data_IF_957324742937
#
_entry.id   IF_957324742937
#
_cell.length_a   1.000
_cell.length_b   1.000
_cell.length_c   1.000
_cell.angle_alpha   90.00
_cell.angle_beta   90.00
_cell.angle_gamma   90.00
#
_symmetry.space_group_name_H-M   'P 1'
#
loop_
_entity.id
_entity.type
_entity.pdbx_description
1 polymer ?
#
# COMPACT_ATOMS: atom_id res chain seq x y z
N UNK A 1 -2.85 -25.31 -20.44
CA UNK A 1 -1.85 -25.91 -20.28
C UNK A 1 -1.58 -26.52 -19.04
N UNK A 2 -1.50 -25.19 -17.81
CA UNK A 2 -1.19 -25.56 -16.27
C UNK A 2 -2.06 -26.58 -15.64
N UNK A 3 -3.39 -26.61 -15.79
CA UNK A 3 -4.39 -27.12 -14.88
C UNK A 3 -4.27 -28.47 -15.19
N UNK A 4 -4.06 -29.47 -16.56
CA UNK A 4 -3.85 -30.50 -16.84
C UNK A 4 -2.42 -31.74 -15.59
N UNK A 5 -1.83 -30.44 -15.84
CA UNK A 5 -0.74 -31.35 -14.94
C UNK A 5 -0.76 -30.88 -13.12
N UNK A 6 -1.46 -29.94 -12.55
CA UNK A 6 -2.33 -30.40 -11.47
C UNK A 6 -3.52 -31.69 -11.06
N UNK A 7 -3.48 -31.48 -12.43
CA UNK A 7 -4.88 -32.89 -12.02
C UNK A 7 -4.38 -33.69 -12.41
N UNK A 8 -2.62 -34.25 -12.84
CA UNK A 8 -2.17 -35.07 -12.97
C UNK A 8 -1.43 -35.65 -11.95
N UNK A 9 -0.97 -34.74 -11.37
CA UNK A 9 -0.13 -34.85 -9.94
C UNK A 9 -1.00 -35.19 -8.89
N UNK A 10 -2.58 -34.39 -8.92
CA UNK A 10 -3.27 -34.47 -7.96
C UNK A 10 -3.65 -36.57 -8.06
N UNK A 11 -3.68 -36.68 -8.94
CA UNK A 11 -4.50 -38.25 -9.33
C UNK A 11 -3.07 -38.97 -9.03
N UNK A 12 -1.83 -39.14 -9.24
CA UNK A 12 -0.82 -39.61 -8.76
C UNK A 12 -0.49 -39.87 -7.05
N UNK A 13 -0.97 -38.78 -6.50
CA UNK A 13 -1.07 -38.12 -5.25
C UNK A 13 -1.94 -39.27 -4.34
N UNK A 14 -3.12 -39.13 -4.94
CA UNK A 14 -4.32 -39.39 -4.68
C UNK A 14 -4.03 -40.97 -4.79
N UNK A 15 -3.84 -41.71 -5.79
CA UNK A 15 -3.22 -43.46 -5.91
C UNK A 15 -2.33 -43.91 -5.02
N UNK A 16 -1.01 -43.14 -4.82
CA UNK A 16 -0.19 -43.25 -3.71
C UNK A 16 -0.74 -43.55 -2.14
N UNK A 17 -1.59 -42.29 -2.02
CA UNK A 17 -1.99 -42.65 -0.66
C UNK A 17 -2.95 -43.68 -0.41
N UNK A 18 -3.78 -43.90 -1.22
CA UNK A 18 -4.70 -44.79 -1.72
C UNK A 18 -3.69 -46.52 -1.48
N UNK A 19 -2.93 -46.61 -1.92
CA UNK A 19 -2.21 -47.52 -1.79
C UNK A 19 -0.94 -48.04 -0.83
N UNK A 20 -0.54 -46.65 -0.20
CA UNK A 20 0.40 -46.60 0.94
C UNK A 20 -0.97 -46.77 2.61
N UNK A 21 -2.41 -46.18 2.24
CA UNK A 21 -3.10 -46.63 3.43
C UNK A 21 -3.75 -47.81 3.58
N UNK A 22 -3.86 -48.88 2.30
CA UNK A 22 -4.46 -50.17 1.91
C UNK A 22 -3.27 -50.98 2.80
N UNK A 23 -1.91 -51.04 2.52
CA UNK A 23 -0.80 -51.70 2.72
C UNK A 23 -0.41 -51.34 4.30
N UNK A 24 -0.30 -49.97 4.51
CA UNK A 24 -0.72 -49.68 6.38
C UNK A 24 -1.89 -50.54 6.86
N UNK A 25 -3.12 -50.57 6.75
CA UNK A 25 -4.24 -50.83 7.33
C UNK A 25 -3.97 -52.95 7.58
N UNK A 26 -3.80 -52.82 6.00
CA UNK A 26 -3.73 -55.11 5.84
C UNK A 26 -2.36 -55.09 7.11
N UNK A 27 -1.10 -54.31 7.03
CA UNK A 27 -0.12 -54.77 8.17
C UNK A 27 -0.77 -54.79 9.47
N UNK A 28 -1.24 -53.57 9.51
CA UNK A 28 -2.17 -53.22 11.18
C UNK A 28 -2.72 -54.47 11.54
N UNK A 29 -3.84 -54.66 10.41
CA UNK A 29 -5.11 -55.86 10.99
C UNK A 29 -3.93 -57.39 10.98
N UNK A 30 -2.64 -57.99 10.21
CA UNK A 30 -2.32 -58.53 10.59
C UNK A 30 -1.26 -58.70 12.18
N UNK A 31 -1.00 -57.45 12.53
CA UNK A 31 -0.37 -57.35 14.05
C UNK A 31 -1.23 -57.42 14.69
N UNK A 32 -2.22 -56.50 14.69
CA UNK A 32 -3.68 -57.34 15.38
C UNK A 32 -3.92 -58.03 15.88
N UNK A 33 -4.44 -58.69 14.61
CA UNK A 33 -5.13 -60.34 14.48
C UNK A 33 -3.75 -61.36 15.19
N UNK A 34 -2.53 -61.15 14.98
CA UNK A 34 -1.73 -61.64 16.16
C UNK A 34 -1.41 -61.29 17.78
N UNK A 35 -2.34 -60.27 17.89
CA UNK A 35 -1.77 -59.99 19.29
C UNK A 35 -2.97 -60.28 19.96
N UNK A 36 -4.55 -60.14 19.24
CA UNK A 36 -5.81 -60.47 20.33
C UNK A 36 -6.56 -61.73 19.46
N UNK A 37 -5.78 -62.45 18.74
CA UNK A 37 -5.97 -63.68 18.20
C UNK A 37 -7.29 -63.21 17.12
N UNK A 38 -8.61 -64.02 17.74
CA UNK A 38 -10.33 -64.19 17.20
C UNK A 38 -10.91 -63.33 17.17
N UNK A 39 -10.69 -62.13 18.30
CA UNK A 39 -11.46 -61.18 18.61
C UNK A 39 -11.83 -60.01 17.87
N UNK A 40 -12.64 -60.11 16.61
CA UNK A 40 -13.41 -59.49 15.76
C UNK A 40 -13.54 -58.22 16.37
N UNK A 41 -14.60 -58.20 17.40
CA UNK A 41 -15.15 -56.79 17.63
C UNK A 41 -14.19 -55.48 18.24
N UNK A 42 -13.01 -56.34 19.09
CA UNK A 42 -11.61 -55.24 19.62
C UNK A 42 -10.93 -55.29 18.25
N UNK A 43 -10.59 -55.91 16.90
CA UNK A 43 -10.32 -55.40 15.70
C UNK A 43 -10.81 -54.39 15.07
N UNK A 44 -11.75 -54.38 14.94
CA UNK A 44 -13.13 -53.51 14.27
C UNK A 44 -13.09 -52.35 15.13
N UNK A 45 -13.53 -52.10 16.51
CA UNK A 45 -13.24 -50.82 17.55
C UNK A 45 -11.79 -50.18 17.14
N UNK A 46 -10.89 -50.51 16.88
CA UNK A 46 -9.48 -50.13 16.68
C UNK A 46 -9.34 -49.69 15.50
N UNK A 47 -9.75 -50.57 14.49
CA UNK A 47 -10.37 -49.53 12.84
C UNK A 47 -10.72 -48.67 13.17
N UNK A 48 -12.11 -48.75 13.74
CA UNK A 48 -12.74 -47.55 13.90
C UNK A 48 -12.06 -46.36 14.31
N UNK A 49 -11.22 -46.80 15.37
CA UNK A 49 -10.56 -45.58 15.90
C UNK A 49 -9.44 -45.18 14.85
N UNK A 50 -8.73 -45.89 13.88
CA UNK A 50 -8.01 -45.16 12.85
C UNK A 50 -8.84 -44.75 11.42
N UNK A 51 -9.81 -45.06 11.52
CA UNK A 51 -10.87 -44.57 10.38
C UNK A 51 -10.96 -42.73 10.94
N UNK A 52 -11.75 -42.67 12.11
CA UNK A 52 -11.57 -41.78 12.84
C UNK A 52 -10.76 -40.65 13.05
N UNK A 53 -9.44 -41.25 13.31
CA UNK A 53 -8.13 -40.62 13.16
C UNK A 53 -7.56 -39.54 11.91
N UNK A 54 -7.74 -41.11 10.66
CA UNK A 54 -7.82 -39.91 9.83
C UNK A 54 -8.92 -39.44 9.03
N UNK A 55 -9.88 -39.37 9.41
CA UNK A 55 -11.26 -38.46 8.82
C UNK A 55 -10.61 -36.95 9.63
N UNK A 56 -10.61 -37.22 11.58
CA UNK A 56 -9.93 -35.94 11.74
C UNK A 56 -8.99 -35.23 11.07
N UNK A 57 -7.56 -35.83 10.70
CA UNK A 57 -6.43 -35.09 9.91
C UNK A 57 -6.84 -34.58 8.76
N UNK A 58 -7.60 -35.22 8.26
CA UNK A 58 -7.92 -34.77 6.97
C UNK A 58 -8.71 -33.02 6.82
N UNK A 59 -10.04 -33.55 7.81
CA UNK A 59 -10.73 -32.45 8.58
C UNK A 59 -9.52 -30.82 8.67
N UNK A 60 -8.73 -31.30 9.43
CA UNK A 60 -7.79 -30.39 9.80
C UNK A 60 -7.09 -29.77 8.76
N UNK A 61 -6.27 -30.59 7.82
CA UNK A 61 -5.96 -30.03 6.54
C UNK A 61 -6.81 -28.87 5.92
N UNK A 62 -7.90 -29.79 5.81
CA UNK A 62 -8.86 -28.81 4.90
C UNK A 62 -9.11 -27.19 5.53
N UNK A 63 -9.63 -27.21 7.22
CA UNK A 63 -9.72 -26.33 7.64
C UNK A 63 -8.55 -25.24 7.85
N UNK A 64 -7.48 -25.84 7.64
CA UNK A 64 -6.23 -24.95 7.26
C UNK A 64 -5.96 -24.42 5.70
N UNK A 65 -6.21 -25.16 5.06
CA UNK A 65 -6.78 -24.62 3.60
C UNK A 65 -7.48 -23.39 3.75
N UNK A 66 -8.60 -23.59 4.03
CA UNK A 66 -9.52 -22.77 4.18
C UNK A 66 -9.21 -21.37 5.00
N UNK A 67 -8.83 -21.33 6.28
CA UNK A 67 -8.08 -20.31 6.96
C UNK A 67 -7.14 -19.43 6.08
N UNK A 68 -6.15 -20.61 5.59
CA UNK A 68 -5.68 -19.73 4.84
C UNK A 68 -5.87 -18.53 3.44
N UNK A 69 -6.88 -19.47 2.92
CA UNK A 69 -7.48 -18.43 2.26
C UNK A 69 -8.54 -17.39 2.21
N UNK A 70 -8.99 -17.44 3.49
CA UNK A 70 -10.06 -16.36 4.14
C UNK A 70 -8.71 -15.48 4.62
N UNK A 71 -7.67 -15.57 5.03
CA UNK A 71 -7.02 -14.81 5.96
C UNK A 71 -6.52 -14.04 4.49
N UNK A 72 -6.04 -14.48 3.38
CA UNK A 72 -5.47 -14.15 1.92
C UNK A 72 -6.58 -12.98 1.28
N UNK A 73 -7.92 -13.74 1.33
CA UNK A 73 -8.77 -12.51 1.28
C UNK A 73 -8.88 -11.48 1.89
N UNK A 74 -8.75 -11.33 2.83
CA UNK A 74 -9.18 -10.32 3.66
C UNK A 74 -7.90 -9.74 4.10
N UNK A 75 -6.86 -9.67 3.46
CA UNK A 75 -5.68 -8.72 3.25
C UNK A 75 -5.57 -8.40 2.35
N UNK A 76 -6.32 -8.64 1.24
CA UNK A 76 -6.47 -8.38 -0.29
C UNK A 76 -7.74 -7.17 -0.42
N UNK A 77 -9.09 -7.55 0.45
CA UNK A 77 -9.94 -6.71 0.48
C UNK A 77 -9.30 -5.45 1.60
N UNK A 78 -8.39 -5.31 2.48
CA UNK A 78 -7.74 -4.27 3.36
C UNK A 78 -6.92 -3.71 2.17
N UNK A 79 -5.80 -4.30 1.45
CA UNK A 79 -5.30 -3.73 0.39
C UNK A 79 -5.98 -3.04 -0.32
N UNK A 80 -6.69 -3.44 -1.07
CA UNK A 80 -7.66 -3.04 -1.72
C UNK A 80 -8.33 -2.05 -1.66
N UNK A 81 -9.02 -1.81 -0.57
CA UNK A 81 -9.13 -0.39 0.20
C UNK A 81 -8.58 0.38 1.02
N UNK A 82 -7.62 0.16 0.82
CA UNK A 82 -6.04 1.17 1.19
C UNK A 82 -5.84 2.28 -0.37
N UNK A 83 -5.44 1.02 -1.23
CA UNK A 83 -5.34 1.36 -2.84
C UNK A 83 -6.47 2.56 -3.47
N UNK A 84 -7.73 2.36 -2.44
CA UNK A 84 -8.51 3.05 -3.75
C UNK A 84 -8.62 4.24 -2.25
N UNK A 85 -8.56 4.55 -1.63
CA UNK A 85 -8.38 5.70 -0.09
C UNK A 85 -7.15 6.07 -0.73
N UNK A 86 -6.27 5.99 -0.88
CA UNK A 86 -5.03 6.74 -1.63
C UNK A 86 -5.09 7.54 -3.23
N UNK A 87 -6.19 6.74 -4.19
CA UNK A 87 -5.77 6.72 -5.47
C UNK A 87 -7.24 8.52 -5.12
N UNK A 88 -7.86 8.16 -4.20
CA UNK A 88 -8.91 9.20 -3.92
C UNK A 88 -8.54 10.00 -3.52
N UNK A 89 -7.45 10.04 -2.49
CA UNK A 89 -6.51 11.23 -2.24
C UNK A 89 -5.75 12.08 -2.73
N UNK A 90 -5.17 11.35 -3.71
CA UNK A 90 -4.00 11.85 -4.76
C UNK A 90 -4.48 12.35 -5.59
N UNK A 91 -5.91 12.52 -6.16
CA UNK A 91 -6.62 12.37 -7.11
C UNK A 91 -6.40 12.18 -7.94
N UNK A 92 -6.18 10.61 -8.41
CA UNK A 92 -5.90 9.56 -9.22
C UNK A 92 -7.29 9.56 -10.23
N UNK A 93 -7.40 8.92 -11.20
CA UNK A 93 -8.09 8.36 -11.90
C UNK A 93 -8.72 6.85 -11.36
N UNK A 94 -9.60 6.46 -11.20
CA UNK A 94 -10.36 5.46 -10.81
C UNK A 94 -9.79 3.95 -11.45
N UNK A 95 -8.45 3.33 -11.65
CA UNK A 95 -8.21 2.08 -12.22
C UNK A 95 -8.21 1.22 -11.71
N UNK A 96 -8.51 1.00 -10.18
CA UNK A 96 -8.27 -0.09 -9.24
C UNK A 96 -9.38 -1.16 -9.77
N UNK A 97 -10.38 -0.51 -10.64
CA UNK A 97 -11.36 -2.29 -11.40
C UNK A 97 -10.49 -2.28 -12.02
N UNK A 98 -9.69 -2.38 -13.09
CA UNK A 98 -9.37 -3.31 -14.03
C UNK A 98 -10.10 -4.67 -14.28
N UNK A 99 -10.59 -5.16 -15.49
CA UNK A 99 -10.98 -6.45 -15.71
C UNK A 99 -9.76 -7.39 -15.55
N UNK A 100 -8.80 -6.79 -15.73
CA UNK A 100 -7.45 -8.20 -15.35
C UNK A 100 -7.32 -8.86 -14.44
N UNK A 101 -7.87 -8.54 -13.08
CA UNK A 101 -7.33 -8.68 -11.76
C UNK A 101 -8.48 -9.48 -11.11
N UNK A 102 -9.69 -9.86 -11.77
CA UNK A 102 -10.52 -10.55 -11.05
C UNK A 102 -10.43 -12.24 -11.76
N UNK A 103 -9.55 -12.77 -12.54
CA UNK A 103 -9.10 -13.94 -12.76
C UNK A 103 -7.67 -14.71 -12.18
N UNK A 104 -6.85 -13.49 -11.51
CA UNK A 104 -5.59 -13.63 -10.99
C UNK A 104 -6.01 -14.41 -9.50
N UNK A 105 -4.84 -15.72 -10.05
CA UNK A 105 -4.79 -16.09 -8.45
C UNK A 105 -4.49 -15.36 -6.82
N UNK A 106 -5.35 -15.84 -6.03
CA UNK A 106 -5.05 -14.59 -4.79
C UNK A 106 -3.92 -14.19 -4.23
N UNK A 107 -3.06 -14.85 -4.53
CA UNK A 107 -1.33 -14.63 -4.37
C UNK A 107 -0.98 -13.51 -5.38
N UNK A 108 -0.89 -13.26 -6.61
CA UNK A 108 -0.77 -12.63 -7.21
C UNK A 108 -1.32 -11.13 -7.55
N UNK A 109 -2.82 -11.60 -6.78
CA UNK A 109 -3.03 -10.55 -6.64
C UNK A 109 -3.00 -9.69 -5.19
N UNK A 110 -2.71 -10.40 -4.33
CA UNK A 110 -2.09 -9.60 -3.07
C UNK A 110 -0.43 -8.89 -3.49
N UNK A 111 0.40 -9.48 -4.40
CA UNK A 111 1.90 -8.65 -5.13
C UNK A 111 1.32 -7.81 -5.62
N UNK A 112 0.09 -7.63 -6.41
CA UNK A 112 -0.32 -6.52 -7.63
C UNK A 112 -0.62 -5.61 -6.26
N UNK A 113 -1.59 -5.52 -5.80
CA UNK A 113 -1.94 -4.76 -5.08
C UNK A 113 -0.82 -3.70 -4.17
N UNK A 114 -0.22 -4.85 -3.41
CA UNK A 114 1.07 -4.37 -2.63
C UNK A 114 1.85 -3.27 -3.37
N UNK A 115 1.79 -3.59 -5.03
CA UNK A 115 3.37 -2.81 -5.55
C UNK A 115 2.77 -1.55 -5.56
N UNK A 116 1.04 -1.60 -6.07
CA UNK A 116 -0.02 -0.58 -6.05
C UNK A 116 0.28 0.30 -4.96
N UNK A 117 -0.11 -0.34 -3.77
CA UNK A 117 0.11 1.08 -2.93
C UNK A 117 1.45 1.21 -2.59
N UNK A 118 1.80 0.66 -2.37
CA UNK A 118 3.77 1.16 -2.91
C UNK A 118 3.82 1.94 -3.47
N UNK A 119 3.55 2.42 -4.27
CA UNK A 119 3.69 3.35 -5.55
C UNK A 119 2.59 4.20 -5.29
N UNK A 120 2.25 4.24 -4.49
CA UNK A 120 0.80 5.44 -4.44
C UNK A 120 1.20 6.12 -3.18
N UNK A 121 2.15 5.06 -2.45
CA UNK A 121 2.74 5.73 -1.45
C UNK A 121 3.71 6.38 -1.19
N UNK A 122 4.65 6.31 -2.58
CA UNK A 122 5.89 6.94 -3.25
C UNK A 122 5.32 8.46 -3.95
N UNK A 123 3.95 8.34 -4.58
CA UNK A 123 3.43 9.37 -5.13
C UNK A 123 3.36 10.64 -3.92
N UNK A 124 2.88 9.99 -2.99
CA UNK A 124 2.52 10.83 -1.73
C UNK A 124 3.53 11.38 -1.12
N UNK A 125 4.09 10.44 -0.92
CA UNK A 125 5.80 11.35 -0.10
C UNK A 125 6.47 12.37 -1.22
N UNK A 126 6.54 11.77 -2.27
CA UNK A 126 7.41 12.97 -3.46
C UNK A 126 6.71 14.06 -3.20
N UNK A 127 4.70 14.19 -3.52
CA UNK A 127 4.31 15.44 -3.41
C UNK A 127 4.24 16.15 -2.46
N UNK A 128 4.25 15.26 -0.97
CA UNK A 128 4.42 16.38 0.25
C UNK A 128 5.71 17.26 0.36
N UNK A 129 6.78 16.14 -0.18
CA UNK A 129 7.96 16.64 -0.16
C UNK A 129 8.23 18.42 -0.93
N UNK A 130 7.66 17.93 -2.43
CA UNK A 130 8.03 19.15 -2.99
C UNK A 130 7.26 20.39 -2.78
N UNK A 131 5.65 19.75 -2.22
CA UNK A 131 5.05 21.41 -1.86
C UNK A 131 5.47 22.01 -0.38
N UNK A 132 6.02 21.14 0.38
CA UNK A 132 6.92 21.58 1.49
C UNK A 132 7.95 22.83 1.17
N UNK A 133 8.73 22.51 0.15
CA UNK A 133 9.70 22.85 -0.46
C UNK A 133 9.81 23.87 -1.17
N UNK A 134 8.15 24.24 -2.06
CA UNK A 134 8.04 25.00 -2.16
C UNK A 134 7.05 26.00 -1.16
N UNK A 135 6.56 25.82 -0.72
CA UNK A 135 6.13 26.59 -0.05
C UNK A 135 7.41 27.09 1.13
N UNK A 136 8.22 26.10 1.59
CA UNK A 136 9.69 27.38 1.93
C UNK A 136 9.67 28.36 1.06
N UNK A 137 9.89 28.10 -0.34
CA UNK A 137 10.17 29.23 -1.09
C UNK A 137 9.13 30.68 -1.22
N UNK A 138 8.14 30.09 -1.34
CA UNK A 138 6.64 31.41 -1.10
C UNK A 138 7.16 32.08 0.04
N UNK A 139 7.49 31.30 1.73
CA UNK A 139 7.79 32.56 2.81
C UNK A 139 8.80 32.81 2.34
N UNK A 140 10.05 32.74 1.83
CA UNK A 140 11.59 33.29 1.59
C UNK A 140 11.03 34.44 0.95
N UNK A 141 10.38 34.18 -0.67
CA UNK A 141 9.94 35.15 -1.60
C UNK A 141 9.26 36.42 -1.11
N UNK A 142 7.80 35.83 -0.09
CA UNK A 142 6.90 37.00 0.24
C UNK A 142 7.63 37.61 1.44
N UNK A 143 8.49 37.24 2.35
CA UNK A 143 8.97 38.11 3.19
C UNK A 143 10.16 38.98 2.62
N UNK A 144 10.71 38.98 1.74
CA UNK A 144 11.40 39.74 0.18
C UNK A 144 10.33 40.85 -0.16
N UNK A 145 9.15 40.19 0.00
CA UNK A 145 8.37 41.31 -1.25
C UNK A 145 7.26 41.83 -0.19
N UNK A 146 7.31 41.86 1.25
CA UNK A 146 6.11 42.45 2.30
C UNK A 146 5.00 41.71 1.50
N UNK A 147 4.97 40.70 1.16
CA UNK A 147 3.35 39.72 0.95
C UNK A 147 2.85 38.67 1.92
N UNK A 148 1.68 38.81 2.05
CA UNK A 148 1.52 37.25 3.13
C UNK A 148 1.55 35.82 1.78
N UNK A 149 2.16 34.98 2.73
CA UNK A 149 2.18 33.49 1.99
C UNK A 149 0.34 33.11 1.73
N UNK A 150 0.57 32.45 0.49
CA UNK A 150 -0.81 32.29 0.35
C UNK A 150 -1.08 30.35 0.52
N UNK A 151 0.29 29.58 0.24
CA UNK A 151 0.12 27.87 0.61
C UNK A 151 -0.25 28.11 1.88
N UNK A 152 -1.30 27.09 1.90
CA UNK A 152 -1.86 26.54 3.32
C UNK A 152 -0.79 26.48 4.30
N UNK A 153 -0.90 27.05 5.70
CA UNK A 153 -0.49 26.59 7.09
C UNK A 153 -0.63 24.83 6.92
N UNK A 154 -0.22 23.88 6.48
CA UNK A 154 0.03 22.51 6.82
C UNK A 154 0.86 22.79 8.23
N UNK A 155 -0.01 23.00 9.89
CA UNK A 155 0.15 23.05 10.48
C UNK A 155 0.72 21.50 10.85
N UNK A 156 2.24 22.00 11.19
CA UNK A 156 3.89 21.16 11.54
C UNK A 156 2.98 20.77 13.27
N UNK A 157 2.06 20.67 13.68
CA UNK A 157 1.36 20.13 15.22
C UNK A 157 1.57 18.29 14.98
N UNK A 158 2.51 18.29 14.56
CA UNK A 158 3.33 16.68 14.68
C UNK A 158 3.93 16.52 15.80
N UNK A 159 4.59 17.99 16.64
CA UNK A 159 5.05 17.47 17.63
C UNK A 159 3.88 18.23 18.24
N UNK A 160 3.75 17.29 19.62
CA UNK A 160 2.77 17.89 20.82
C UNK A 160 1.44 17.37 20.57
N UNK A 161 1.27 16.32 21.35
CA UNK A 161 -0.26 15.68 22.36
C UNK A 161 -1.27 15.49 21.77
N UNK A 162 -1.08 13.65 21.80
CA UNK A 162 -2.35 12.92 21.95
C UNK A 162 -3.54 13.38 23.22
N UNK A 163 -4.07 13.95 22.01
CA UNK A 163 -6.01 13.94 22.44
C UNK A 163 -6.67 13.37 21.36
N UNK A 164 -7.18 11.89 21.60
CA UNK A 164 -8.47 11.13 20.87
C UNK A 164 -9.21 12.38 20.72
N UNK A 165 -9.91 11.91 19.30
CA UNK A 165 -11.18 12.18 19.16
C UNK A 165 -10.82 13.53 17.60
N UNK A 166 -10.94 12.32 16.41
CA UNK A 166 -11.14 12.89 14.89
C UNK A 166 -9.80 13.30 14.44
N UNK A 167 -8.84 13.00 14.52
CA UNK A 167 -7.35 13.07 13.28
C UNK A 167 -7.97 14.25 12.28
N UNK A 168 -7.34 15.50 12.01
CA UNK A 168 -7.70 16.17 11.11
C UNK A 168 -7.21 15.52 9.59
N UNK A 169 -8.11 15.33 9.38
CA UNK A 169 -7.60 14.81 7.56
C UNK A 169 -6.61 14.85 7.38
N UNK A 170 -5.42 14.80 7.36
CA UNK A 170 -4.27 15.07 6.73
C UNK A 170 -4.12 15.74 5.51
N UNK A 171 -3.78 16.40 4.93
CA UNK A 171 -3.99 17.23 3.74
C UNK A 171 -2.85 16.37 3.03
N UNK A 172 -3.48 16.21 1.97
CA UNK A 172 -3.01 15.12 0.76
C UNK A 172 -2.44 16.32 -0.56
N UNK A 173 -1.11 16.58 -0.92
CA UNK A 173 -1.51 17.87 -1.97
C UNK A 173 -1.71 16.64 -3.74
N UNK A 174 -2.58 16.86 -4.12
CA UNK A 174 -2.74 16.73 -5.25
C UNK A 174 -1.71 17.00 -6.10
N UNK A 175 -2.05 16.55 -7.72
CA UNK A 175 -1.10 16.94 -8.96
C UNK A 175 -1.13 18.49 -8.70
N UNK A 176 -2.53 19.37 -8.65
CA UNK A 176 -2.82 20.21 -9.14
C UNK A 176 -2.87 21.00 -7.70
N UNK A 177 -2.40 20.75 -6.68
CA UNK A 177 -2.02 21.76 -6.10
C UNK A 177 -0.66 21.74 -6.06
N UNK A 178 0.45 21.16 -6.42
CA UNK A 178 1.56 20.97 -6.73
C UNK A 178 1.85 22.12 -7.68
N UNK A 179 0.88 22.09 -8.94
CA UNK A 179 0.94 22.79 -9.77
C UNK A 179 0.74 24.55 -9.45
N UNK A 180 -0.83 24.27 -8.97
CA UNK A 180 -0.72 25.67 -8.51
C UNK A 180 0.30 26.51 -7.62
N UNK A 181 1.12 25.61 -6.57
CA UNK A 181 2.03 26.11 -6.26
C UNK A 181 3.32 26.58 -6.89
N UNK A 182 3.70 25.58 -7.69
CA UNK A 182 4.87 25.97 -8.54
C UNK A 182 4.17 27.47 -9.29
N UNK A 183 3.18 27.47 -10.10
CA UNK A 183 2.82 28.42 -10.28
C UNK A 183 2.41 30.20 -9.83
N UNK A 184 2.28 29.88 -8.47
CA UNK A 184 2.47 31.09 -7.40
C UNK A 184 4.07 31.34 -7.04
N UNK A 185 5.13 30.54 -7.09
CA UNK A 185 6.04 30.78 -7.06
C UNK A 185 7.08 31.61 -8.25
N UNK A 186 6.17 30.83 -9.43
CA UNK A 186 6.89 31.78 -10.61
C UNK A 186 6.53 33.40 -10.62
N UNK A 187 5.01 33.64 -10.53
CA UNK A 187 4.65 34.45 -9.98
C UNK A 187 4.95 35.81 -9.17
N UNK A 188 5.48 35.21 -7.89
CA UNK A 188 6.42 35.72 -6.96
C UNK A 188 7.97 36.28 -7.60
N UNK A 189 8.59 34.95 -8.12
CA UNK A 189 9.91 35.67 -8.51
C UNK A 189 9.75 36.40 -10.01
N UNK A 190 8.53 36.40 -10.85
CA UNK A 190 8.47 37.64 -11.76
C UNK A 190 8.39 39.09 -11.20
N UNK A 191 7.54 38.76 -10.19
CA UNK A 191 7.45 39.92 -9.44
C UNK A 191 8.48 40.61 -8.87
N UNK A 192 9.07 39.91 -7.92
CA UNK A 192 10.76 40.22 -7.37
C UNK A 192 11.94 40.66 -8.67
N UNK A 193 11.77 40.42 -9.69
CA UNK A 193 12.25 40.98 -10.80
C UNK A 193 12.11 41.94 -11.38
N UNK A 194 10.89 41.70 -11.29
CA UNK A 194 10.28 43.78 -11.75
C UNK A 194 10.80 44.58 -10.44
N UNK A 195 10.48 44.52 -9.19
CA UNK A 195 11.03 45.65 -8.54
C UNK A 195 12.47 45.26 -8.27
N UNK A 196 12.87 44.69 -8.44
CA UNK A 196 14.45 45.10 -8.77
C UNK A 196 14.99 45.68 -9.75
N UNK A 197 14.11 45.33 -10.91
CA UNK A 197 14.71 46.26 -12.17
C UNK A 197 14.01 47.62 -12.00
N UNK A 198 13.32 48.06 -11.60
CA UNK A 198 12.89 49.50 -11.31
C UNK A 198 13.46 49.88 -10.00
N UNK A 199 13.78 49.28 -9.14
CA UNK A 199 15.20 49.69 -7.88
C UNK A 199 16.19 50.29 -8.38
N UNK A 200 16.62 49.19 -9.60
CA UNK A 200 18.05 49.31 -10.12
C UNK A 200 18.07 51.18 -11.56
N UNK A 201 16.32 50.86 -11.66
CA UNK A 201 16.63 51.92 -12.56
C UNK A 201 16.21 53.37 -11.67
N UNK A 202 15.53 53.31 -10.35
CA UNK A 202 15.20 54.73 -9.49
C UNK A 202 16.84 55.04 -8.90
N UNK A 203 17.66 53.77 -8.47
CA UNK A 203 18.86 54.19 -8.30
C UNK A 203 19.82 55.03 -9.15
N UNK A 204 19.70 54.55 -10.76
CA UNK A 204 20.64 55.17 -11.77
C UNK A 204 20.35 56.52 -11.60
N UNK A 205 18.50 57.25 -11.39
CA UNK A 205 18.24 58.10 -11.88
C UNK A 205 18.80 58.69 -10.79
N UNK A 206 18.26 58.39 -9.54
CA UNK A 206 18.95 59.08 -8.23
C UNK A 206 20.30 59.74 -8.34
N UNK A 207 21.46 58.70 -8.76
CA UNK A 207 22.46 58.86 -8.69
C UNK A 207 22.88 60.04 -9.88
N UNK A 208 21.96 60.12 -10.53
CA UNK A 208 22.19 61.08 -11.99
C UNK A 208 21.50 62.24 -11.21
N UNK A 209 20.79 62.67 -10.87
CA UNK A 209 19.97 63.34 -9.90
C UNK A 209 21.20 64.21 -8.38
N UNK A 210 22.11 63.50 -8.22
CA UNK A 210 22.90 63.67 -7.25
C UNK A 210 23.64 64.34 -7.99
N UNK A 211 24.52 64.16 -8.96
CA UNK A 211 25.65 64.32 -9.70
C UNK A 211 25.37 65.38 -9.96
N UNK A 212 24.19 66.12 -10.62
CA UNK A 212 23.97 67.44 -11.15
C UNK A 212 23.37 68.20 -9.98
N UNK A 213 23.62 67.53 -9.04
CA UNK A 213 23.25 68.84 -7.95
C UNK A 213 24.32 68.61 -7.29
N UNK A 214 25.43 68.84 -8.07
CA UNK A 214 26.94 68.27 -6.73
C UNK A 214 26.92 68.00 -5.71
N UNK A 215 26.00 67.13 -5.24
CA UNK A 215 25.55 66.55 -3.42
C UNK A 215 26.49 65.44 -3.52
N UNK A 216 27.93 65.69 -3.05
CA UNK A 216 28.51 64.67 -2.86
C UNK A 216 27.28 63.42 -1.52
N UNK A 217 28.02 62.38 -1.90
CA UNK A 217 27.53 61.30 -0.90
C UNK A 217 27.54 61.15 0.75
#
# INVERSE_FOLDING_TARGET
MSGHLVDQEMKLITSHCHDVTEESIKEIHTIWTSIYGSDTELIKERLKTVQDDLKHFWEDQIEGAVSTKNHLVARIESLAKEAFNLEKALGLQSNSTSPSLSSAPLIKLEDELKKLVSSYNEIKNERMREYLELKEQENELCEILGETPQLSEYNSRLDQTYTEYKSPRSYIPTGDDVAAAFARIETLRSRQAELENEFTKLKCELKTLLEECEIRP
#
